data_IF_882400499957
#
_entry.id   IF_882400499957
#
_cell.length_a   1.000
_cell.length_b   1.000
_cell.length_c   1.000
_cell.angle_alpha   90.00
_cell.angle_beta   90.00
_cell.angle_gamma   90.00
#
_symmetry.space_group_name_H-M   'P 1'
#
loop_
_entity.id
_entity.type
_entity.pdbx_description
1 polymer ?
#
# COMPACT_ATOMS: atom_id res chain seq x y z
N UNK A 1 -5.37 3.59 12.66
CA UNK A 1 -4.92 3.30 11.25
C UNK A 1 -5.94 3.87 9.96
N UNK A 2 -5.80 5.10 9.46
CA UNK A 2 -7.17 4.43 8.29
C UNK A 2 -6.93 3.73 7.02
N UNK A 3 -8.58 2.87 7.15
CA UNK A 3 -8.04 1.94 6.00
C UNK A 3 -8.06 2.68 4.63
N UNK A 4 -7.37 1.59 3.76
CA UNK A 4 -6.99 2.28 2.56
C UNK A 4 -8.02 2.05 1.46
N UNK A 5 -8.41 3.05 0.64
CA UNK A 5 -9.54 3.07 -0.63
C UNK A 5 -9.86 1.61 -1.30
N UNK A 6 -8.73 1.04 -0.76
CA UNK A 6 -8.92 -0.25 -1.57
C UNK A 6 -9.41 -1.63 -0.89
N UNK A 7 -9.26 -1.90 0.30
CA UNK A 7 -9.70 -2.88 0.78
C UNK A 7 -10.87 -2.54 1.20
N UNK A 8 -11.83 -1.33 1.60
CA UNK A 8 -12.90 -1.00 1.55
C UNK A 8 -14.04 -1.25 0.21
N UNK A 9 -13.23 -1.46 -1.21
CA UNK A 9 -14.21 -1.32 -2.03
C UNK A 9 -14.02 -3.45 -2.19
N UNK A 10 -12.98 -4.16 -1.89
CA UNK A 10 -12.95 -5.45 -1.72
C UNK A 10 -13.58 -5.97 -0.69
N UNK A 11 -14.01 -5.31 0.65
CA UNK A 11 -14.59 -5.79 1.35
C UNK A 11 -16.52 -5.62 1.37
N UNK A 12 -16.69 -4.83 0.18
CA UNK A 12 -18.05 -4.61 -0.07
C UNK A 12 -18.34 -5.90 -1.14
N UNK A 13 -17.60 -6.80 -1.58
CA UNK A 13 -17.48 -7.90 -2.59
C UNK A 13 -17.99 -9.23 -1.74
N UNK A 14 -17.42 -9.48 -0.30
CA UNK A 14 -17.47 -10.48 0.43
C UNK A 14 -18.33 -9.95 2.00
N UNK A 15 -19.68 -9.65 2.27
CA UNK A 15 -20.24 -8.80 3.32
C UNK A 15 -20.57 -10.24 4.19
N UNK A 16 -19.92 -11.36 4.34
CA UNK A 16 -19.60 -12.13 5.13
C UNK A 16 -18.32 -11.52 5.77
N UNK A 17 -17.46 -11.20 5.41
CA UNK A 17 -16.21 -11.34 6.13
C UNK A 17 -16.46 -9.75 6.42
N UNK A 18 -16.90 -8.75 5.84
CA UNK A 18 -17.24 -7.19 6.38
C UNK A 18 -18.03 -7.34 7.69
N UNK A 19 -18.70 -8.22 8.08
CA UNK A 19 -19.57 -8.32 9.20
C UNK A 19 -19.01 -8.76 10.46
N UNK A 20 -17.46 -9.59 10.23
CA UNK A 20 -17.45 -10.37 11.02
C UNK A 20 -16.06 -9.19 12.18
N UNK A 21 -16.36 -9.51 13.37
CA UNK A 21 -15.19 -8.98 14.25
C UNK A 21 -13.61 -8.82 13.73
N UNK A 22 -12.85 -8.03 13.74
CA UNK A 22 -11.92 -8.41 13.31
C UNK A 22 -10.75 -8.84 15.09
N UNK A 23 -10.93 -9.87 15.27
CA UNK A 23 -10.18 -10.54 16.73
C UNK A 23 -8.92 -11.23 16.06
N UNK A 24 -7.46 -11.00 16.76
CA UNK A 24 -6.85 -12.03 16.36
C UNK A 24 -6.48 -13.09 17.34
N UNK A 25 -6.87 -14.31 16.43
CA UNK A 25 -7.22 -15.84 17.46
C UNK A 25 -5.70 -16.27 17.84
N UNK A 26 -4.56 -15.60 17.54
CA UNK A 26 -3.26 -15.99 17.88
C UNK A 26 -2.79 -15.28 19.00
N UNK A 27 -2.96 -15.80 20.45
CA UNK A 27 -1.97 -15.10 21.36
C UNK A 27 -0.59 -15.68 22.05
N UNK A 28 -0.08 -15.35 21.84
CA UNK A 28 1.35 -16.04 22.18
C UNK A 28 1.29 -15.47 23.93
N UNK A 29 2.21 -16.83 24.78
CA UNK A 29 1.88 -16.85 25.93
C UNK A 29 3.02 -15.63 26.63
N UNK A 30 3.03 -15.00 27.46
CA UNK A 30 3.45 -14.11 28.30
C UNK A 30 4.78 -14.34 28.58
N UNK A 31 5.81 -13.82 27.73
CA UNK A 31 7.11 -14.40 27.75
C UNK A 31 8.03 -15.39 26.85
N UNK A 32 7.10 -15.84 26.01
CA UNK A 32 7.57 -16.09 24.94
C UNK A 32 8.67 -16.24 24.13
N UNK A 33 8.73 -15.04 23.80
CA UNK A 33 9.61 -14.37 22.93
C UNK A 33 10.87 -13.86 24.10
N UNK A 34 11.09 -14.19 25.15
CA UNK A 34 12.47 -13.71 26.27
C UNK A 34 13.12 -15.09 26.37
N UNK A 35 12.23 -16.65 26.26
CA UNK A 35 12.31 -17.68 26.73
C UNK A 35 12.92 -18.90 25.28
N UNK A 36 12.53 -18.20 24.06
CA UNK A 36 12.10 -19.26 23.12
C UNK A 36 13.61 -19.04 22.89
N UNK A 37 14.59 -18.18 22.72
CA UNK A 37 16.07 -18.03 21.98
C UNK A 37 16.86 -18.66 22.89
N UNK A 38 16.32 -18.70 24.43
CA UNK A 38 17.05 -19.54 25.51
C UNK A 38 17.10 -21.26 25.47
N UNK A 39 15.60 -21.44 25.31
CA UNK A 39 14.69 -23.02 24.93
C UNK A 39 15.86 -23.61 23.85
N UNK A 40 15.89 -22.71 22.66
CA UNK A 40 16.51 -23.20 21.28
C UNK A 40 18.26 -23.07 21.28
N UNK A 41 18.78 -22.70 22.10
CA UNK A 41 20.45 -22.60 22.40
C UNK A 41 20.24 -23.69 23.48
N UNK A 42 19.86 -24.00 24.29
CA UNK A 42 19.69 -24.74 25.50
C UNK A 42 19.36 -26.35 24.43
N UNK A 43 18.85 -26.51 23.49
CA UNK A 43 18.58 -27.61 22.76
C UNK A 43 19.23 -27.79 21.79
N UNK A 44 20.34 -27.00 21.16
CA UNK A 44 21.16 -26.78 20.33
C UNK A 44 22.32 -27.17 20.89
N UNK A 45 22.39 -27.08 22.26
CA UNK A 45 23.78 -26.99 22.90
C UNK A 45 23.97 -28.40 23.91
N UNK A 46 22.42 -28.88 24.44
CA UNK A 46 21.92 -30.20 25.37
C UNK A 46 23.50 -31.17 24.69
N UNK A 47 23.77 -31.95 25.17
CA UNK A 47 24.27 -33.11 25.14
C UNK A 47 23.13 -34.24 24.31
N UNK A 48 23.29 -34.06 23.30
CA UNK A 48 22.34 -35.11 22.74
C UNK A 48 21.31 -35.76 23.50
N UNK A 49 19.98 -35.40 22.79
CA UNK A 49 19.08 -35.91 23.21
C UNK A 49 19.25 -37.34 22.46
N UNK A 50 18.61 -38.69 23.30
CA UNK A 50 18.69 -40.16 22.56
C UNK A 50 18.11 -40.30 20.67
N UNK A 51 17.77 -39.19 20.47
CA UNK A 51 17.38 -39.08 19.12
C UNK A 51 18.53 -38.80 18.49
N UNK A 52 19.84 -38.26 18.76
CA UNK A 52 21.11 -37.94 18.25
C UNK A 52 22.21 -38.60 18.31
N UNK A 53 22.35 -39.41 19.53
CA UNK A 53 22.96 -40.99 20.00
C UNK A 53 23.67 -41.79 19.19
N UNK A 54 22.33 -41.87 17.94
CA UNK A 54 22.88 -42.69 16.92
C UNK A 54 23.50 -42.17 15.69
N UNK A 55 24.38 -42.86 15.60
CA UNK A 55 25.31 -41.90 14.43
C UNK A 55 24.21 -42.24 13.04
N UNK A 56 22.75 -42.30 12.93
CA UNK A 56 22.15 -42.33 12.05
C UNK A 56 22.33 -40.57 11.13
N UNK A 57 22.98 -41.12 10.47
CA UNK A 57 23.25 -40.16 9.68
C UNK A 57 22.22 -39.63 8.60
N UNK A 58 21.25 -38.16 9.83
CA UNK A 58 19.80 -38.16 8.92
C UNK A 58 20.04 -37.47 8.07
N UNK A 59 21.32 -37.17 7.40
CA UNK A 59 21.59 -36.18 6.32
C UNK A 59 22.21 -36.89 5.17
N UNK A 60 22.46 -38.12 5.55
CA UNK A 60 22.89 -39.08 4.81
C UNK A 60 22.17 -39.39 3.85
N UNK A 61 22.12 -39.24 2.54
CA UNK A 61 21.23 -40.31 1.72
C UNK A 61 21.84 -42.19 1.21
N UNK A 62 21.02 -42.89 1.26
CA UNK A 62 21.44 -44.29 1.09
C UNK A 62 21.89 -44.36 -0.18
N UNK A 63 23.03 -45.45 -0.05
CA UNK A 63 24.24 -45.43 -1.27
C UNK A 63 23.62 -45.81 -2.30
N UNK A 64 24.15 -45.35 -3.52
CA UNK A 64 23.58 -45.71 -5.01
C UNK A 64 21.77 -44.20 -5.46
N UNK A 65 21.90 -43.75 -4.39
CA UNK A 65 20.60 -42.94 -4.36
C UNK A 65 20.87 -41.71 -5.44
N UNK A 66 21.65 -41.23 -6.02
CA UNK A 66 22.44 -40.09 -7.05
C UNK A 66 22.51 -41.04 -8.32
N UNK A 67 23.35 -42.02 -8.13
CA UNK A 67 23.63 -42.90 -9.47
C UNK A 67 22.19 -43.32 -10.10
N UNK A 68 21.49 -43.91 -9.36
CA UNK A 68 19.87 -44.73 -9.76
C UNK A 68 19.18 -43.56 -10.22
N UNK A 69 18.89 -42.28 -9.49
CA UNK A 69 18.19 -41.13 -9.66
C UNK A 69 17.83 -40.80 -10.72
N UNK A 70 18.48 -40.84 -11.79
CA UNK A 70 18.26 -40.20 -13.58
C UNK A 70 17.63 -41.28 -13.92
N UNK A 71 18.13 -42.51 -13.85
CA UNK A 71 16.87 -43.83 -14.59
C UNK A 71 15.64 -43.99 -13.57
N UNK A 72 15.63 -43.64 -12.47
CA UNK A 72 14.14 -43.73 -11.79
C UNK A 72 13.62 -43.09 -12.18
N UNK A 73 13.72 -41.79 -12.65
CA UNK A 73 12.98 -40.64 -13.00
C UNK A 73 12.79 -40.92 -14.29
N UNK A 74 13.70 -41.23 -15.30
CA UNK A 74 13.20 -41.57 -16.63
C UNK A 74 11.79 -42.79 -16.63
N UNK A 75 12.50 -43.54 -15.85
CA UNK A 75 11.63 -44.81 -15.82
C UNK A 75 10.05 -44.49 -15.51
N UNK A 76 10.06 -43.89 -14.43
CA UNK A 76 9.05 -42.53 -13.87
C UNK A 76 8.01 -42.21 -15.10
N UNK A 77 8.64 -41.40 -16.21
CA UNK A 77 8.39 -40.55 -17.38
C UNK A 77 8.02 -41.63 -18.49
N UNK A 78 8.62 -42.46 -18.37
CA UNK A 78 8.53 -43.78 -19.80
C UNK A 78 7.11 -44.42 -19.26
N UNK A 79 6.55 -44.62 -18.28
CA UNK A 79 5.65 -45.26 -17.25
C UNK A 79 4.65 -44.72 -17.44
N UNK A 80 4.59 -43.35 -17.13
CA UNK A 80 3.26 -42.23 -17.59
C UNK A 80 3.19 -42.16 -18.77
N UNK A 81 4.28 -41.81 -19.81
CA UNK A 81 4.18 -41.76 -21.39
C UNK A 81 3.23 -42.70 -22.05
N UNK A 82 3.17 -43.97 -21.16
CA UNK A 82 2.74 -45.15 -21.69
C UNK A 82 1.26 -45.09 -21.75
N UNK A 83 0.77 -44.70 -20.39
CA UNK A 83 -0.28 -44.20 -20.15
C UNK A 83 -1.25 -42.99 -20.94
N UNK A 84 -2.40 -43.35 -21.54
CA UNK A 84 -2.95 -42.29 -22.52
C UNK A 84 -3.56 -41.38 -21.43
N UNK A 85 -3.23 -39.74 -21.53
CA UNK A 85 -3.99 -38.61 -20.61
C UNK A 85 -5.38 -38.69 -20.51
N UNK A 86 -6.16 -39.35 -21.25
CA UNK A 86 -7.50 -39.62 -21.15
C UNK A 86 -7.70 -40.42 -20.00
N UNK A 87 -6.79 -41.56 -19.83
CA UNK A 87 -7.17 -42.79 -18.71
C UNK A 87 -6.82 -42.56 -17.20
N UNK A 88 -5.31 -41.59 -17.23
CA UNK A 88 -5.18 -40.84 -16.65
C UNK A 88 -6.55 -40.36 -15.58
N UNK A 89 -6.72 -39.42 -16.74
CA UNK A 89 -7.87 -38.68 -16.02
C UNK A 89 -9.28 -39.30 -15.64
N UNK A 90 -9.47 -39.82 -16.30
CA UNK A 90 -11.27 -40.67 -16.32
C UNK A 90 -10.57 -41.52 -14.71
N UNK A 91 -9.36 -42.01 -14.28
CA UNK A 91 -8.76 -42.52 -12.75
C UNK A 91 -9.04 -41.38 -11.55
N UNK A 92 -8.42 -40.28 -12.16
CA UNK A 92 -7.95 -39.33 -11.15
C UNK A 92 -9.69 -38.56 -11.07
N UNK A 93 -10.06 -37.80 -12.77
CA UNK A 93 -11.45 -37.28 -11.84
C UNK A 93 -12.29 -37.83 -12.68
N UNK A 94 -13.22 -38.75 -12.50
CA UNK A 94 -14.01 -39.15 -14.02
C UNK A 94 -14.95 -38.14 -14.31
N UNK A 95 -15.37 -37.41 -13.36
CA UNK A 95 -16.14 -35.72 -13.64
C UNK A 95 -15.68 -34.91 -15.08
N UNK A 96 -14.16 -34.49 -14.42
CA UNK A 96 -13.61 -33.90 -15.40
C UNK A 96 -13.14 -34.39 -16.65
N UNK A 97 -13.14 -35.87 -16.96
CA UNK A 97 -13.03 -36.16 -18.05
C UNK A 97 -14.87 -36.63 -18.87
N UNK A 98 -15.52 -36.73 -18.01
CA UNK A 98 -16.61 -36.42 -18.81
C UNK A 98 -17.25 -35.11 -19.42
N UNK A 99 -16.82 -34.09 -18.55
CA UNK A 99 -16.46 -32.55 -19.06
C UNK A 99 -16.22 -32.23 -20.68
N UNK A 100 -15.10 -33.54 -20.82
CA UNK A 100 -14.08 -33.63 -21.85
C UNK A 100 -13.25 -31.73 -21.98
N UNK A 101 -11.87 -31.99 -22.29
CA UNK A 101 -11.26 -31.04 -22.48
C UNK A 101 -11.49 -30.22 -23.58
N UNK A 102 -12.80 -29.33 -23.63
CA UNK A 102 -13.07 -28.70 -24.80
C UNK A 102 -13.44 -27.17 -23.99
N UNK A 103 -12.25 -26.52 -25.19
CA UNK A 103 -11.97 -25.06 -24.60
C UNK A 103 -13.56 -23.88 -24.32
N UNK A 104 -14.30 -24.18 -23.76
CA UNK A 104 -15.99 -22.95 -24.11
C UNK A 104 -15.58 -21.53 -24.28
N UNK A 105 -13.86 -21.01 -23.82
CA UNK A 105 -13.95 -19.84 -24.39
C UNK A 105 -13.79 -19.77 -26.08
N UNK A 106 -14.31 -19.38 -26.99
CA UNK A 106 -14.26 -19.21 -28.41
C UNK A 106 -14.46 -17.69 -28.50
N UNK A 107 -13.69 -16.99 -29.13
CA UNK A 107 -14.03 -15.67 -29.78
C UNK A 107 -14.82 -16.07 -31.59
N UNK A 108 -15.02 -14.91 -31.64
CA UNK A 108 -16.17 -15.09 -32.64
C UNK A 108 -15.31 -14.75 -33.82
N UNK A 109 -15.47 -15.79 -34.80
CA UNK A 109 -15.17 -15.18 -36.04
C UNK A 109 -14.52 -13.67 -36.84
N UNK A 110 -13.30 -13.25 -36.40
CA UNK A 110 -12.92 -11.82 -36.75
C UNK A 110 -12.50 -11.46 -35.78
N UNK A 111 -12.72 -11.65 -34.56
CA UNK A 111 -12.87 -10.52 -33.24
C UNK A 111 -11.48 -10.30 -33.22
N UNK A 112 -10.37 -10.06 -33.67
CA UNK A 112 -9.39 -9.93 -34.01
C UNK A 112 -9.22 -8.92 -34.92
N UNK A 113 -9.37 -9.37 -35.65
CA UNK A 113 -9.60 -8.36 -36.90
C UNK A 113 -10.20 -7.35 -37.04
N UNK A 114 -11.37 -7.40 -36.12
CA UNK A 114 -12.43 -5.94 -36.04
C UNK A 114 -12.01 -4.91 -35.05
N UNK A 115 -11.26 -5.87 -33.92
CA UNK A 115 -11.03 -4.86 -32.75
C UNK A 115 -9.71 -3.38 -32.98
N UNK A 116 -8.63 -3.77 -33.72
CA UNK A 116 -8.20 -2.23 -33.85
C UNK A 116 -9.09 -1.29 -34.51
N UNK A 117 -9.87 -1.47 -35.43
CA UNK A 117 -10.91 -0.80 -36.03
C UNK A 117 -11.81 0.03 -35.53
N UNK A 118 -12.43 -1.21 -34.04
CA UNK A 118 -13.30 -0.58 -33.07
C UNK A 118 -12.74 0.43 -31.56
N UNK A 119 -11.25 0.17 -31.44
CA UNK A 119 -10.76 0.76 -31.17
C UNK A 119 -10.45 2.14 -31.54
N UNK A 120 -9.63 2.24 -32.75
CA UNK A 120 -9.48 3.40 -33.37
C UNK A 120 -10.72 4.19 -33.41
N UNK A 121 -11.33 3.91 -33.55
CA UNK A 121 -13.14 4.91 -33.89
C UNK A 121 -13.74 5.19 -32.09
N UNK A 122 -13.34 4.65 -31.53
CA UNK A 122 -13.21 5.06 -30.38
C UNK A 122 -12.64 6.09 -29.47
N UNK A 123 -11.22 5.96 -29.84
CA UNK A 123 -10.47 7.01 -29.20
C UNK A 123 -10.24 7.99 -30.23
N UNK A 124 -10.72 8.15 -31.60
CA UNK A 124 -10.87 9.79 -32.19
C UNK A 124 -11.66 10.59 -31.02
N UNK A 125 -10.44 11.81 -30.68
CA UNK A 125 -10.69 12.61 -29.92
C UNK A 125 -12.34 13.38 -30.52
N UNK A 126 -12.91 13.52 -30.01
CA UNK A 126 -14.15 14.96 -29.99
C UNK A 126 -13.48 15.75 -29.62
N UNK A 127 -13.04 17.20 -30.16
CA UNK A 127 -12.09 17.79 -29.72
C UNK A 127 -13.21 18.44 -29.12
N UNK A 128 -12.86 18.57 -27.69
CA UNK A 128 -14.09 19.46 -26.61
C UNK A 128 -13.45 20.84 -26.72
N UNK A 129 -14.60 21.82 -26.62
CA UNK A 129 -14.08 23.07 -26.85
C UNK A 129 -13.73 23.35 -25.23
N UNK A 130 -12.47 23.61 -25.93
CA UNK A 130 -11.17 23.92 -24.66
C UNK A 130 -11.21 25.93 -24.62
N UNK A 131 -12.25 26.15 -23.42
CA UNK A 131 -12.28 27.53 -23.26
C UNK A 131 -11.71 27.98 -22.03
N UNK A 132 -10.96 28.96 -22.76
CA UNK A 132 -10.07 29.58 -21.73
C UNK A 132 -10.32 30.23 -20.80
N UNK A 133 -10.38 30.22 -19.42
CA UNK A 133 -10.37 31.22 -18.47
C UNK A 133 -9.84 32.28 -18.16
N UNK A 134 -10.57 33.67 -17.72
CA UNK A 134 -9.42 34.33 -17.34
C UNK A 134 -9.46 34.60 -16.44
N UNK A 135 -7.85 35.67 -16.12
CA UNK A 135 -7.59 35.46 -14.59
C UNK A 135 -8.50 36.98 -14.24
N UNK A 136 -8.90 36.78 -12.88
CA UNK A 136 -9.66 37.61 -11.73
C UNK A 136 -8.71 38.76 -11.17
N UNK A 137 -8.12 39.85 -12.29
CA UNK A 137 -7.40 40.92 -11.42
C UNK A 137 -8.40 41.84 -10.52
N UNK A 138 -9.95 41.66 -10.51
CA UNK A 138 -10.33 43.04 -9.50
C UNK A 138 -9.74 43.06 -8.25
N UNK A 139 -9.37 42.35 -7.44
CA UNK A 139 -9.04 42.60 -6.00
C UNK A 139 -8.05 43.48 -6.05
N UNK A 140 -7.25 43.60 -6.68
CA UNK A 140 -5.93 44.58 -6.53
C UNK A 140 -6.31 45.91 -6.48
N UNK A 141 -7.16 46.69 -6.86
CA UNK A 141 -7.82 47.78 -6.77
C UNK A 141 -8.36 47.73 -5.47
N UNK A 142 -8.96 47.26 -5.28
CA UNK A 142 -9.30 47.60 -3.71
C UNK A 142 -8.45 47.60 -2.39
N UNK A 143 -7.54 47.18 -2.79
CA UNK A 143 -6.17 46.68 -2.35
C UNK A 143 -5.59 48.12 -1.63
N UNK A 144 -5.10 49.08 -3.02
CA UNK A 144 -4.33 50.14 -3.29
C UNK A 144 -5.15 51.42 -2.31
N UNK A 145 -6.94 50.85 -2.75
CA UNK A 145 -7.50 52.41 -2.11
C UNK A 145 -7.35 52.08 -0.18
N UNK A 146 -7.63 51.13 -0.06
CA UNK A 146 -7.39 51.08 1.67
C UNK A 146 -6.06 51.33 2.15
N UNK A 147 -5.02 50.75 1.43
CA UNK A 147 -3.39 51.44 1.78
C UNK A 147 -4.03 53.26 1.97
N UNK A 148 -3.77 54.01 1.01
CA UNK A 148 -4.13 55.46 0.65
C UNK A 148 -5.40 55.70 1.57
N UNK A 149 -6.81 55.28 2.40
CA UNK A 149 -7.17 55.58 3.76
C UNK A 149 -6.38 55.21 4.86
N UNK A 150 -5.83 54.30 4.53
CA UNK A 150 -4.73 53.74 6.31
C UNK A 150 -3.79 55.24 6.50
N UNK A 151 -2.84 55.40 5.31
CA UNK A 151 -2.05 56.55 5.13
C UNK A 151 -2.65 57.87 6.06
N UNK A 152 -3.73 58.22 5.76
CA UNK A 152 -4.67 59.21 5.37
C UNK A 152 -4.92 59.26 7.03
N UNK A 153 -5.23 58.15 7.30
CA UNK A 153 -5.88 58.34 9.39
C UNK A 153 -5.07 58.15 10.05
N UNK A 154 -3.39 57.10 9.52
CA UNK A 154 -2.59 57.29 10.57
C UNK A 154 -1.98 58.94 10.54
N UNK A 155 -1.74 59.42 9.59
CA UNK A 155 -1.24 60.86 9.69
C UNK A 155 -2.16 61.72 9.88
N UNK A 156 -3.60 61.41 9.86
CA UNK A 156 -4.26 62.69 11.00
C UNK A 156 -4.22 62.34 12.20
N UNK A 157 -4.12 61.14 12.99
CA UNK A 157 -3.66 61.05 14.14
C UNK A 157 -2.16 61.44 14.66
N UNK A 158 -1.68 61.07 14.07
CA UNK A 158 -0.04 61.68 14.99
C UNK A 158 0.08 63.35 14.72
N UNK A 159 -0.58 64.11 13.88
CA UNK A 159 -0.69 65.44 13.89
C UNK A 159 -2.02 65.85 15.38
N UNK A 160 -2.73 64.90 15.51
CA UNK A 160 -3.12 65.27 16.78
C UNK A 160 -2.72 65.00 18.40
N UNK A 161 -1.99 64.00 18.38
CA UNK A 161 -1.01 63.49 19.21
C UNK A 161 -0.09 64.47 19.25
N UNK A 162 0.38 65.52 18.89
CA UNK A 162 1.51 66.14 18.68
C UNK A 162 1.66 67.70 19.14
N UNK A 163 0.24 68.19 19.41
CA UNK A 163 -0.33 69.99 20.05
C UNK A 163 -0.26 69.47 22.07
N UNK A 164 -0.31 68.21 22.32
CA UNK A 164 -1.01 68.30 23.72
C UNK A 164 0.65 68.52 24.70
N UNK A 165 1.53 68.75 23.66
CA UNK A 165 2.91 68.97 25.34
C UNK A 165 3.49 70.56 24.49
N UNK A 166 3.10 71.84 25.58
CA UNK A 166 3.85 73.15 26.31
C UNK A 166 5.26 72.69 27.19
N UNK A 167 5.83 73.61 27.12
CA UNK A 167 7.08 73.39 28.21
C UNK A 167 6.99 73.72 29.33
N UNK A 168 7.63 73.11 30.57
CA UNK A 168 7.74 73.15 31.84
C UNK A 168 8.61 74.40 32.25
N UNK A 169 7.90 75.31 32.72
CA UNK A 169 8.84 76.53 33.09
C UNK A 169 9.36 76.06 34.57
N UNK A 170 10.46 76.16 34.99
CA UNK A 170 11.23 75.79 36.25
C UNK A 170 11.76 77.21 36.76
N UNK A 171 11.00 77.68 38.53
CA UNK A 171 10.72 78.33 39.15
C UNK A 171 12.05 78.18 39.84
N UNK A 172 13.14 79.12 39.85
CA UNK A 172 13.67 79.48 40.85
C UNK A 172 13.37 80.22 42.48
N UNK A 173 13.64 79.47 43.44
CA UNK A 173 13.42 80.00 44.67
C UNK A 173 14.95 80.40 45.29
N UNK A 174 15.87 80.98 45.84
CA UNK A 174 16.75 81.25 46.75
C UNK A 174 16.13 81.01 48.58
N UNK A 175 16.82 80.63 49.09
CA UNK A 175 16.59 80.60 50.38
C UNK A 175 17.85 80.54 51.09
N UNK A 176 18.92 81.06 51.04
CA UNK A 176 19.83 81.17 52.31
C UNK A 176 19.15 82.55 53.19
N UNK A 177 18.95 82.11 54.19
CA UNK A 177 20.56 83.15 55.44
C UNK A 177 20.06 82.39 57.16
N UNK A 178 21.20 82.77 57.62
CA UNK A 178 20.81 82.89 59.16
C UNK A 178 21.93 84.20 58.91
#
# INVERSE_FOLDING_TARGET
MKPSPHILNELETTPLLASMERVCVFEVPAGYFDTVSKAIFSRINAPQSPLITEERNYLSVPPGYFENLSSQILNKIKQQEKQAASDELRQLSPLLYSIQNENPLTVPDGYFKNLPAGILDKINPQISKVVAMPKRMGMLRYAAAAVLTGMIAISSLMIFNRSSQEPIKERVTESGVV
#
